data_IF_465520502091
#
_entry.id   IF_465520502091
#
_cell.length_a   1.000
_cell.length_b   1.000
_cell.length_c   1.000
_cell.angle_alpha   90.00
_cell.angle_beta   90.00
_cell.angle_gamma   90.00
#
_symmetry.space_group_name_H-M   'P 1'
#
loop_
_entity.id
_entity.type
_entity.pdbx_description
1 polymer ?
#
# COMPACT_ATOMS: atom_id res chain seq x y z
N UNK A 1 26.72 -46.75 -39.18
CA UNK A 1 26.82 -45.85 -37.32
C UNK A 1 26.21 -44.81 -37.63
N UNK A 2 24.92 -44.37 -36.95
CA UNK A 2 24.64 -42.96 -36.62
C UNK A 2 22.83 -43.22 -36.45
N UNK A 3 22.47 -43.43 -35.15
CA UNK A 3 21.21 -43.25 -34.77
C UNK A 3 21.03 -42.12 -34.06
N UNK A 4 20.24 -41.24 -35.23
CA UNK A 4 19.07 -40.15 -34.85
C UNK A 4 18.55 -40.81 -33.69
N UNK A 5 18.16 -40.28 -32.34
CA UNK A 5 17.12 -40.40 -31.36
C UNK A 5 16.66 -38.64 -31.03
N UNK A 6 15.46 -38.60 -30.78
CA UNK A 6 14.61 -37.46 -31.31
C UNK A 6 14.68 -36.47 -29.99
N UNK A 7 14.53 -35.03 -30.56
CA UNK A 7 14.52 -33.88 -29.81
C UNK A 7 13.17 -33.68 -29.05
N UNK A 8 13.68 -34.40 -27.80
CA UNK A 8 12.62 -34.15 -26.25
C UNK A 8 12.16 -32.71 -25.99
N UNK A 9 10.58 -32.88 -26.05
CA UNK A 9 10.12 -32.01 -24.81
C UNK A 9 11.18 -30.69 -24.28
N UNK A 10 11.02 -29.47 -24.64
CA UNK A 10 11.38 -27.91 -24.08
C UNK A 10 10.15 -27.30 -24.97
N UNK A 11 9.95 -26.45 -23.60
CA UNK A 11 8.63 -25.31 -24.16
C UNK A 11 7.33 -25.95 -23.39
N UNK A 12 7.46 -26.52 -22.42
CA UNK A 12 6.23 -26.54 -21.31
C UNK A 12 6.34 -26.06 -19.97
N UNK A 13 6.53 -24.78 -19.54
CA UNK A 13 7.01 -24.01 -18.81
C UNK A 13 6.81 -22.57 -18.72
N UNK A 14 5.82 -22.24 -19.55
CA UNK A 14 5.62 -20.63 -19.87
C UNK A 14 4.27 -20.76 -19.31
N UNK A 15 3.64 -21.57 -18.89
CA UNK A 15 1.98 -21.04 -17.81
C UNK A 15 1.73 -21.09 -16.74
N UNK A 16 2.85 -21.31 -15.47
CA UNK A 16 2.97 -21.70 -14.22
C UNK A 16 3.66 -20.82 -13.54
N UNK A 17 4.24 -19.99 -14.21
CA UNK A 17 4.99 -18.87 -13.50
C UNK A 17 4.30 -17.70 -12.49
N UNK A 18 3.84 -17.66 -11.57
CA UNK A 18 3.51 -16.58 -11.09
C UNK A 18 3.26 -17.32 -9.50
N UNK A 19 4.43 -18.13 -9.10
CA UNK A 19 4.74 -17.66 -7.83
C UNK A 19 5.03 -16.28 -7.29
N UNK A 20 4.81 -15.85 -7.15
CA UNK A 20 4.93 -14.11 -6.34
C UNK A 20 6.01 -14.24 -5.24
N UNK A 21 6.83 -14.46 -5.01
CA UNK A 21 7.44 -14.54 -3.44
C UNK A 21 7.37 -13.34 -2.61
N UNK A 22 6.79 -14.30 -1.63
CA UNK A 22 6.22 -13.81 -0.40
C UNK A 22 6.11 -12.30 -0.06
N UNK A 23 4.76 -12.04 -1.68
CA UNK A 23 4.11 -10.33 -0.81
C UNK A 23 2.65 -10.22 -0.80
N UNK A 24 2.45 -9.12 0.00
CA UNK A 24 1.23 -9.41 0.26
C UNK A 24 -0.20 -9.39 -0.52
N UNK A 25 -0.65 -10.46 -0.53
CA UNK A 25 -1.81 -10.84 -1.40
C UNK A 25 -3.30 -10.54 -1.08
N UNK A 26 -3.00 -9.90 -0.10
CA UNK A 26 -4.64 -10.07 0.42
C UNK A 26 -4.39 -8.83 2.06
N UNK A 27 -5.82 -7.63 2.29
CA UNK A 27 -5.39 -7.24 3.36
C UNK A 27 -6.86 -8.08 4.26
N UNK A 28 -6.62 -8.82 5.69
CA UNK A 28 -7.52 -9.16 5.97
C UNK A 28 -7.27 -8.01 7.53
N UNK A 29 -8.62 -8.27 7.81
CA UNK A 29 -9.08 -7.02 9.21
C UNK A 29 -10.66 -6.86 9.77
N UNK A 30 -10.31 -6.38 10.67
CA UNK A 30 -11.35 -6.34 11.27
C UNK A 30 -11.93 -4.59 11.88
N UNK A 31 -12.76 -3.88 10.72
CA UNK A 31 -13.17 -1.99 11.57
C UNK A 31 -13.26 -1.57 12.85
N UNK A 32 -12.54 -0.95 13.59
CA UNK A 32 -13.14 -0.76 14.70
C UNK A 32 -14.10 0.48 14.37
N UNK A 33 -15.07 0.52 15.33
CA UNK A 33 -16.47 1.38 15.47
C UNK A 33 -17.22 1.01 14.23
N UNK A 34 -16.77 -0.12 13.67
CA UNK A 34 -17.85 -0.46 12.25
C UNK A 34 -19.74 -0.14 12.99
N UNK A 35 -20.38 0.70 11.51
CA UNK A 35 -21.52 1.08 12.18
C UNK A 35 -22.50 -0.26 12.06
N UNK A 36 -22.13 -1.46 11.79
CA UNK A 36 -23.01 -2.37 12.12
C UNK A 36 -23.80 -2.86 10.85
N UNK A 37 -23.45 -2.61 9.75
CA UNK A 37 -24.45 -2.95 8.46
C UNK A 37 -23.12 -3.27 7.68
N UNK A 38 -23.54 -4.82 6.66
CA UNK A 38 -23.30 -5.15 5.57
C UNK A 38 -23.05 -4.33 4.70
N UNK A 39 -21.89 -4.49 4.28
CA UNK A 39 -20.82 -3.39 2.83
C UNK A 39 -20.23 -4.00 1.80
N UNK A 40 -19.52 -3.00 1.20
CA UNK A 40 -17.90 -3.08 0.52
C UNK A 40 -17.06 -2.38 0.92
N UNK A 41 -15.36 -3.10 0.68
CA UNK A 41 -14.51 -2.39 1.19
C UNK A 41 -14.31 -2.42 -0.43
N UNK A 42 -12.95 -1.55 -1.38
CA UNK A 42 -12.60 -1.53 -2.38
C UNK A 42 -11.12 -0.38 -2.30
N UNK A 43 -10.50 -0.60 -3.04
CA UNK A 43 -8.85 -0.34 -3.28
C UNK A 43 -9.83 0.61 -5.08
N UNK A 44 -9.99 2.02 -4.81
CA UNK A 44 -9.83 2.73 -6.33
C UNK A 44 -8.75 2.80 -7.17
N UNK A 45 -9.02 3.22 -8.43
CA UNK A 45 -7.79 3.29 -9.04
C UNK A 45 -7.99 5.00 -9.55
N UNK A 46 -7.36 5.39 -11.16
CA UNK A 46 -8.05 6.34 -11.50
C UNK A 46 -9.34 6.48 -12.02
N UNK A 47 -10.04 7.99 -11.57
CA UNK A 47 -11.23 8.23 -12.32
C UNK A 47 -12.65 7.42 -11.31
N UNK A 48 -12.11 6.33 -9.78
CA UNK A 48 -13.11 6.58 -9.06
C UNK A 48 -13.00 4.92 -9.57
N UNK A 49 -12.41 3.99 -10.16
CA UNK A 49 -13.21 2.79 -10.47
C UNK A 49 -12.53 1.83 -9.78
N UNK A 50 -13.30 0.88 -8.95
CA UNK A 50 -12.65 0.29 -8.12
C UNK A 50 -11.42 -1.13 -9.01
N UNK A 51 -10.17 -1.14 -8.27
CA UNK A 51 -9.26 -2.13 -8.92
C UNK A 51 -9.18 -3.45 -8.14
N UNK A 52 -9.90 -3.64 -6.97
CA UNK A 52 -10.51 -4.35 -6.41
C UNK A 52 -11.64 -4.35 -5.43
N UNK A 53 -12.45 -5.14 -4.91
CA UNK A 53 -13.25 -5.11 -3.54
C UNK A 53 -13.54 -6.19 -3.41
N UNK A 54 -13.96 -6.30 -2.18
CA UNK A 54 -14.29 -7.43 -0.93
C UNK A 54 -16.11 -6.73 -0.47
N UNK A 55 -16.57 -7.64 0.21
CA UNK A 55 -17.28 -7.38 1.03
C UNK A 55 -17.34 -7.56 2.88
N UNK A 56 -17.74 -6.36 3.13
CA UNK A 56 -17.77 -6.60 4.85
C UNK A 56 -18.88 -6.70 5.56
N UNK A 57 -18.38 -7.34 6.34
CA UNK A 57 -19.90 -8.28 6.93
C UNK A 57 -20.35 -7.04 8.57
N UNK A 58 -21.54 -7.57 8.79
CA UNK A 58 -21.71 -6.22 9.96
C UNK A 58 -21.26 -6.46 10.89
N UNK A 59 -20.16 -7.07 11.42
CA UNK A 59 -19.21 -7.12 12.57
C UNK A 59 -17.86 -6.28 11.94
N UNK A 60 -17.56 -5.58 10.83
CA UNK A 60 -16.50 -4.75 10.29
C UNK A 60 -15.83 -5.55 9.73
N UNK A 61 -15.46 -7.14 9.28
CA UNK A 61 -14.78 -7.75 9.09
C UNK A 61 -14.61 -8.34 7.63
N UNK A 62 -13.84 -8.01 7.43
CA UNK A 62 -13.46 -8.37 5.62
C UNK A 62 -11.92 -8.90 5.52
N UNK A 63 -12.23 -9.64 3.80
CA UNK A 63 -10.84 -10.34 2.88
C UNK A 63 -11.20 -9.00 2.02
N UNK A 64 -10.07 -8.42 1.80
CA UNK A 64 -9.88 -7.43 0.51
C UNK A 64 -8.47 -8.29 -0.36
N UNK A 65 -8.62 -8.71 -1.51
CA UNK A 65 -7.72 -9.13 -2.54
C UNK A 65 -6.95 -8.38 -2.87
N UNK A 66 -5.57 -8.07 -2.86
CA UNK A 66 -5.02 -7.40 -3.62
C UNK A 66 -4.80 -7.23 -4.90
N UNK A 67 -4.95 -5.88 -5.90
CA UNK A 67 -4.70 -6.42 -7.52
C UNK A 67 -3.48 -6.85 -7.66
N UNK A 68 -3.55 -7.70 -8.74
CA UNK A 68 -2.36 -7.93 -9.10
C UNK A 68 -1.45 -7.04 -10.39
N UNK A 69 -0.38 -7.51 -10.93
CA UNK A 69 0.24 -6.46 -11.94
C UNK A 69 -0.48 -5.48 -12.82
N UNK A 70 -1.41 -6.80 -13.80
CA UNK A 70 -2.04 -6.34 -14.52
C UNK A 70 -3.13 -4.93 -14.23
N UNK A 71 -3.36 -5.41 -13.24
CA UNK A 71 -4.41 -4.69 -12.75
C UNK A 71 -3.95 -3.00 -12.14
N UNK A 72 -2.27 -2.96 -11.93
CA UNK A 72 -1.80 -2.05 -11.28
C UNK A 72 -1.03 -1.63 -12.24
N UNK A 73 -0.96 -1.59 -13.55
CA UNK A 73 -0.09 -0.91 -14.94
C UNK A 73 -0.71 0.31 -14.95
N UNK A 74 -2.01 0.54 -15.10
CA UNK A 74 -2.89 1.78 -15.36
C UNK A 74 -2.35 3.05 -14.31
N UNK A 75 -2.07 2.67 -13.01
CA UNK A 75 -2.36 3.11 -11.63
C UNK A 75 -0.79 3.78 -11.27
N UNK A 76 0.42 3.00 -11.52
CA UNK A 76 1.58 2.92 -11.40
C UNK A 76 2.27 4.55 -11.73
N UNK A 77 3.17 5.27 -10.69
CA UNK A 77 3.83 6.07 -10.62
C UNK A 77 5.30 6.12 -10.82
N UNK A 78 6.39 7.13 -11.53
CA UNK A 78 7.50 6.78 -11.28
C UNK A 78 8.32 7.37 -9.74
N UNK A 79 6.98 7.86 -8.90
CA UNK A 79 7.67 8.31 -7.86
C UNK A 79 6.96 8.13 -6.53
N UNK A 80 7.12 7.77 -5.68
CA UNK A 80 6.11 7.81 -4.56
C UNK A 80 5.67 9.33 -3.71
N UNK A 81 6.66 10.04 -4.33
CA UNK A 81 6.44 11.29 -3.63
C UNK A 81 4.86 12.04 -3.99
N UNK A 82 3.58 12.54 -3.24
CA UNK A 82 2.91 13.73 -3.89
C UNK A 82 3.58 14.33 -4.68
N UNK A 83 1.93 15.44 -5.53
CA UNK A 83 2.53 16.41 -5.83
C UNK A 83 2.84 17.48 -5.32
N UNK A 84 4.32 18.08 -5.24
CA UNK A 84 4.77 18.80 -4.60
C UNK A 84 4.30 20.06 -4.31
N UNK A 85 3.64 20.53 -3.16
CA UNK A 85 3.48 22.55 -3.27
C UNK A 85 4.41 22.57 -3.27
N UNK A 86 4.32 24.38 -3.48
CA UNK A 86 5.00 25.18 -3.66
C UNK A 86 5.80 25.42 -2.16
N UNK A 87 6.81 25.59 -1.94
CA UNK A 87 7.82 25.68 -0.68
C UNK A 87 8.21 24.14 -0.40
N UNK A 88 8.19 22.95 -0.94
CA UNK A 88 8.64 21.81 -0.87
C UNK A 88 9.79 21.63 -1.95
N UNK A 89 10.89 21.09 -0.68
CA UNK A 89 12.18 20.34 -1.82
C UNK A 89 12.21 19.08 -1.40
N UNK A 90 12.62 18.09 -2.05
CA UNK A 90 12.65 16.55 -1.81
C UNK A 90 14.05 16.13 -2.09
N UNK A 91 14.69 15.47 -1.52
CA UNK A 91 15.76 14.55 -2.20
C UNK A 91 15.97 13.29 -1.72
N UNK A 92 14.88 12.64 -2.22
CA UNK A 92 14.31 11.54 -2.16
C UNK A 92 14.79 10.59 -3.44
N UNK A 93 15.57 9.46 -3.18
CA UNK A 93 16.10 9.16 -4.50
C UNK A 93 15.39 7.65 -4.77
N UNK A 94 15.79 6.90 -5.98
CA UNK A 94 14.87 5.42 -5.64
C UNK A 94 16.31 5.08 -6.65
N UNK A 95 16.71 4.26 -6.58
CA UNK A 95 17.46 2.99 -6.78
C UNK A 95 18.02 2.67 -8.40
N UNK A 96 16.66 2.20 -8.60
CA UNK A 96 16.49 1.90 -9.73
C UNK A 96 15.26 3.19 -10.13
N UNK A 97 15.56 4.16 -11.41
CA UNK A 97 15.08 4.57 -12.02
C UNK A 97 13.43 4.36 -13.06
N UNK A 98 13.70 3.02 -13.46
CA UNK A 98 12.42 2.60 -14.06
C UNK A 98 11.32 1.66 -13.21
N UNK A 99 11.95 1.99 -11.73
CA UNK A 99 10.83 1.54 -10.88
C UNK A 99 9.52 2.48 -10.55
N UNK A 100 8.42 1.71 -10.33
CA UNK A 100 7.24 2.67 -10.53
C UNK A 100 6.40 1.89 -9.37
N UNK A 101 5.33 3.02 -9.15
CA UNK A 101 4.78 2.70 -7.24
C UNK A 101 3.47 3.21 -7.64
N UNK A 102 2.45 2.41 -6.23
CA UNK A 102 1.57 2.95 -5.66
C UNK A 102 1.08 2.86 -4.38
N UNK A 103 1.00 4.00 -3.81
CA UNK A 103 0.91 4.32 -2.35
C UNK A 103 -0.46 4.46 -2.06
N UNK A 104 -0.98 3.13 -1.38
CA UNK A 104 -2.30 2.68 -0.67
C UNK A 104 -2.45 3.01 0.56
N UNK A 105 -2.24 4.31 1.34
CA UNK A 105 -2.79 5.11 2.69
C UNK A 105 -3.62 4.52 3.20
N UNK A 106 -5.04 4.21 2.23
CA UNK A 106 -6.52 4.28 2.75
C UNK A 106 -7.34 3.40 1.98
N UNK A 107 -8.00 2.51 2.20
CA UNK A 107 -9.29 1.98 1.56
C UNK A 107 -10.54 2.57 1.64
N UNK A 108 -11.49 2.46 0.41
CA UNK A 108 -12.61 3.39 0.48
C UNK A 108 -13.93 2.29 1.01
N UNK A 109 -14.79 2.32 1.97
CA UNK A 109 -15.77 1.34 2.10
C UNK A 109 -17.32 2.18 1.76
N UNK A 110 -18.30 1.44 1.22
CA UNK A 110 -19.57 1.68 1.42
C UNK A 110 -20.37 0.86 2.52
N UNK A 111 -21.44 1.03 3.13
CA UNK A 111 -22.12 0.56 4.30
C UNK A 111 -23.35 1.73 4.48
N UNK A 112 -24.43 1.24 4.33
CA UNK A 112 -25.80 2.23 4.76
C UNK A 112 -26.41 3.47 4.22
N UNK A 113 -25.71 2.86 2.87
CA UNK A 113 -25.45 4.51 2.10
C UNK A 113 -24.66 5.29 1.94
N UNK A 114 -23.63 5.30 3.11
CA UNK A 114 -22.92 6.08 3.23
C UNK A 114 -21.29 6.09 2.81
N UNK A 115 -19.94 6.41 1.89
CA UNK A 115 -19.28 6.54 1.64
C UNK A 115 -18.43 6.94 2.69
N UNK A 116 -17.37 5.63 3.23
CA UNK A 116 -16.43 5.55 4.34
C UNK A 116 -14.77 5.57 3.67
N UNK A 117 -13.96 6.14 4.76
CA UNK A 117 -12.40 5.65 4.29
C UNK A 117 -11.58 5.11 5.68
N UNK A 118 -11.37 4.44 5.22
CA UNK A 118 -11.02 3.11 6.55
C UNK A 118 -9.14 3.79 6.57
N UNK A 119 -8.46 3.56 7.29
CA UNK A 119 -6.92 3.90 7.60
C UNK A 119 -6.75 3.13 8.53
N UNK A 120 -5.09 2.33 8.00
CA UNK A 120 -4.72 1.42 9.38
C UNK A 120 -4.34 2.09 10.15
N UNK A 121 -4.47 2.54 11.35
CA UNK A 121 -3.50 3.32 12.41
C UNK A 121 -3.64 2.22 13.67
N UNK A 122 -2.44 3.11 14.64
CA UNK A 122 -2.33 2.61 15.66
C UNK A 122 -3.69 3.71 16.64
N UNK A 123 -3.68 2.99 17.79
CA UNK A 123 -4.65 3.73 18.94
C UNK A 123 -4.30 4.46 19.70
N UNK A 124 -3.93 5.90 19.78
CA UNK A 124 -3.15 6.32 20.58
C UNK A 124 -3.96 6.87 21.79
N UNK A 125 -4.26 6.25 22.82
CA UNK A 125 -5.27 6.91 24.27
C UNK A 125 -4.73 7.97 24.46
N UNK A 126 -3.66 8.94 24.31
CA UNK A 126 -3.38 9.79 24.46
C UNK A 126 -3.39 11.08 23.42
N UNK A 127 -4.22 11.86 23.53
CA UNK A 127 -4.85 13.32 22.76
C UNK A 127 -3.42 13.41 22.21
N UNK A 128 -3.18 13.48 21.13
CA UNK A 128 -1.46 13.73 20.26
C UNK A 128 -0.73 12.61 20.52
N UNK A 129 -0.68 11.81 21.05
CA UNK A 129 0.30 11.06 20.91
C UNK A 129 0.83 10.70 19.56
N UNK A 130 1.86 9.60 19.53
CA UNK A 130 2.19 8.55 18.07
C UNK A 130 0.81 8.09 17.23
N UNK A 131 0.84 8.25 16.28
CA UNK A 131 0.29 7.65 15.30
C UNK A 131 1.14 6.94 14.37
N UNK A 132 1.02 5.81 14.42
CA UNK A 132 1.97 5.01 13.33
C UNK A 132 0.66 4.19 12.06
N UNK A 133 0.45 5.01 11.45
CA UNK A 133 -0.02 4.19 10.51
C UNK A 133 0.38 3.34 9.48
N UNK A 134 -0.15 2.23 9.25
CA UNK A 134 0.26 1.33 8.02
C UNK A 134 -0.17 1.70 6.42
N UNK A 135 0.76 2.00 5.64
CA UNK A 135 0.44 2.04 4.30
C UNK A 135 0.82 0.42 3.16
N UNK A 136 0.28 0.08 2.13
CA UNK A 136 0.50 -0.70 1.03
C UNK A 136 1.17 0.11 -0.17
N UNK A 137 2.47 -0.54 0.14
CA UNK A 137 2.60 -0.27 -1.66
C UNK A 137 3.16 -0.87 -2.63
N UNK A 138 2.75 -1.07 -3.68
CA UNK A 138 3.00 -1.65 -4.37
C UNK A 138 4.31 -1.17 -5.72
N UNK A 139 5.09 -1.79 -5.80
CA UNK A 139 6.41 -1.65 -6.51
C UNK A 139 6.42 -2.43 -7.87
N UNK A 140 6.50 -2.23 -9.25
CA UNK A 140 7.05 -2.91 -9.97
C UNK A 140 8.10 -3.70 -10.31
N UNK A 141 9.22 -3.83 -10.03
CA UNK A 141 10.01 -3.91 -9.39
C UNK A 141 11.18 -3.85 -8.09
N UNK A 142 11.91 -4.64 -7.85
CA UNK A 142 13.22 -4.19 -6.38
C UNK A 142 13.16 -3.25 -6.22
N UNK A 143 13.39 -2.03 -5.73
CA UNK A 143 13.40 -0.87 -5.39
C UNK A 143 13.94 -0.40 -3.75
N UNK A 144 14.94 0.31 -3.56
CA UNK A 144 15.45 0.96 -2.52
C UNK A 144 14.71 2.54 -3.00
N UNK A 145 14.13 3.12 -1.78
CA UNK A 145 13.71 4.64 -1.92
C UNK A 145 14.52 5.35 -0.13
N UNK A 146 14.93 6.24 -0.46
CA UNK A 146 15.20 6.68 0.73
C UNK A 146 16.07 8.13 0.56
N UNK A 147 15.45 9.54 1.35
CA UNK A 147 15.94 10.49 1.64
C UNK A 147 14.57 11.33 2.43
N UNK A 148 14.75 12.69 2.09
CA UNK A 148 13.80 13.19 2.82
C UNK A 148 12.73 14.11 2.27
N UNK A 149 11.35 14.62 2.34
CA UNK A 149 10.91 15.66 1.80
C UNK A 149 10.79 16.88 3.07
N UNK A 150 10.48 17.77 2.70
CA UNK A 150 10.84 19.10 3.70
C UNK A 150 9.87 20.03 2.57
N UNK A 151 8.67 20.68 3.51
CA UNK A 151 8.29 20.94 3.40
C UNK A 151 7.93 22.78 4.24
N UNK A 152 8.61 23.34 3.94
CA UNK A 152 8.77 24.67 4.84
C UNK A 152 7.82 25.77 5.40
N UNK A 153 6.93 25.89 4.46
CA UNK A 153 5.16 26.53 4.39
C UNK A 153 4.80 25.85 5.09
N UNK A 154 4.73 24.48 5.21
CA UNK A 154 3.85 23.54 5.78
C UNK A 154 4.26 23.24 7.39
N UNK A 155 5.27 23.60 7.48
CA UNK A 155 6.33 22.96 8.52
C UNK A 155 6.47 21.68 8.88
N UNK A 156 6.44 20.76 7.69
CA UNK A 156 6.68 19.47 7.87
C UNK A 156 7.50 18.66 6.70
N UNK A 157 8.31 17.54 7.09
CA UNK A 157 9.19 16.94 6.64
C UNK A 157 8.80 15.28 6.98
N UNK A 158 9.01 14.81 5.88
CA UNK A 158 8.92 13.42 5.58
C UNK A 158 10.09 12.63 5.45
N UNK A 159 10.42 11.66 6.17
CA UNK A 159 12.10 10.90 5.84
C UNK A 159 11.48 9.47 5.42
N UNK A 160 11.91 9.19 4.35
CA UNK A 160 11.93 7.69 3.83
C UNK A 160 13.04 6.82 3.84
N UNK A 161 12.83 5.59 4.40
CA UNK A 161 13.45 4.57 4.01
C UNK A 161 13.08 3.19 4.12
N UNK A 162 12.58 2.72 2.46
CA UNK A 162 12.38 1.91 2.40
C UNK A 162 13.19 0.94 1.21
N UNK A 163 12.92 -0.61 1.58
CA UNK A 163 13.32 -1.48 0.90
C UNK A 163 12.05 -2.76 0.49
N UNK A 164 11.52 -2.12 -1.00
CA UNK A 164 10.53 -2.73 -0.86
C UNK A 164 11.07 -3.76 -2.47
N UNK A 165 10.69 -4.71 -2.40
CA UNK A 165 10.05 -6.15 -3.41
C UNK A 165 8.89 -5.90 -4.47
N UNK A 166 9.12 -6.48 -5.60
CA UNK A 166 8.41 -6.68 -6.54
C UNK A 166 7.01 -6.77 -5.99
N UNK A 167 6.17 -6.18 -6.32
CA UNK A 167 4.57 -6.27 -5.62
C UNK A 167 4.27 -5.66 -4.74
N UNK A 168 3.67 -5.80 -4.09
CA UNK A 168 2.44 -5.31 -2.33
C UNK A 168 3.91 -5.84 -1.63
N UNK A 169 3.77 -4.51 -1.10
CA UNK A 169 4.80 -3.87 0.01
C UNK A 169 4.00 -3.49 1.09
N UNK A 170 4.46 -4.05 2.69
CA UNK A 170 3.94 -3.30 3.87
C UNK A 170 4.76 -2.27 4.08
N UNK A 171 4.33 -0.93 4.96
CA UNK A 171 5.43 0.21 5.25
C UNK A 171 4.65 0.44 6.31
N UNK A 172 5.11 1.35 7.48
CA UNK A 172 4.87 2.19 8.47
C UNK A 172 4.83 3.88 7.98
N UNK A 173 3.76 4.16 8.74
CA UNK A 173 4.07 5.71 8.53
C UNK A 173 4.64 5.98 9.83
N UNK A 174 4.89 6.43 10.66
CA UNK A 174 5.63 6.63 12.25
C UNK A 174 5.58 8.26 11.99
N UNK A 175 4.51 8.71 13.06
CA UNK A 175 4.50 10.09 13.52
C UNK A 175 4.21 9.94 15.17
N UNK A 176 5.38 10.51 15.90
CA UNK A 176 5.77 10.63 17.28
C UNK A 176 4.73 11.80 17.69
N UNK A 177 3.87 12.40 16.74
CA UNK A 177 3.04 13.70 17.18
C UNK A 177 2.21 13.68 15.86
N UNK A 178 0.79 14.46 15.66
CA UNK A 178 0.63 15.05 14.85
C UNK A 178 1.13 15.91 13.90
N UNK A 179 2.07 16.47 15.06
CA UNK A 179 2.89 18.08 14.10
C UNK A 179 4.57 17.72 14.02
N UNK A 180 4.59 16.07 14.30
CA UNK A 180 5.90 15.59 14.07
C UNK A 180 6.34 15.21 12.85
N UNK A 181 7.54 15.35 12.44
CA UNK A 181 7.73 14.93 10.76
C UNK A 181 7.24 13.35 10.82
N UNK A 182 6.80 12.93 9.95
CA UNK A 182 6.59 11.66 9.87
C UNK A 182 7.86 10.74 8.64
N UNK A 183 7.85 9.68 9.45
CA UNK A 183 8.98 8.78 8.78
C UNK A 183 7.92 7.71 8.45
N UNK A 184 8.47 7.07 6.62
CA UNK A 184 7.71 5.95 6.01
C UNK A 184 9.09 5.07 6.18
N UNK A 185 8.67 3.70 6.29
CA UNK A 185 9.89 2.56 6.78
C UNK A 185 9.55 1.95 6.54
N UNK A 186 10.02 0.35 5.68
CA UNK A 186 9.86 -0.51 5.82
C UNK A 186 9.70 -2.03 6.93
N UNK A 187 9.19 -2.76 6.79
CA UNK A 187 8.98 -3.36 8.41
C UNK A 187 8.85 -4.98 7.92
N UNK A 188 9.48 -5.78 8.40
CA UNK A 188 9.35 -7.37 8.45
C UNK A 188 8.16 -7.72 8.29
N UNK A 189 7.92 -9.10 8.18
CA UNK A 189 6.98 -9.93 7.82
C UNK A 189 5.77 -9.95 8.91
N UNK A 190 6.42 -9.28 9.91
CA UNK A 190 5.52 -9.58 11.77
C UNK A 190 4.89 -8.62 12.25
N UNK A 191 4.79 -7.27 11.43
CA UNK A 191 4.69 -6.03 12.25
C UNK A 191 3.16 -5.69 12.18
N UNK A 192 2.29 -5.81 13.61
CA UNK A 192 1.26 -5.49 13.81
C UNK A 192 -0.68 -5.26 13.52
N UNK A 193 -1.51 -5.45 14.55
CA UNK A 193 -2.96 -5.39 14.51
C UNK A 193 -3.24 -3.81 14.31
N UNK A 194 -4.60 -3.44 13.43
CA UNK A 194 -5.95 -2.91 13.67
C UNK A 194 -5.85 -1.63 12.57
N UNK A 195 -7.20 -1.29 12.36
CA UNK A 195 -7.66 -0.14 11.28
C UNK A 195 -8.92 0.73 12.44
N UNK A 196 -8.35 1.98 11.63
CA UNK A 196 -9.38 2.81 12.37
C UNK A 196 -9.82 3.50 11.11
N UNK A 197 -11.36 4.09 11.80
CA UNK A 197 -12.11 5.15 10.80
C UNK A 197 -11.28 6.61 10.79
N UNK A 198 -10.92 7.43 10.11
CA UNK A 198 -10.75 8.81 9.74
C UNK A 198 -12.03 9.74 10.00
N UNK A 199 -11.65 10.52 11.32
CA UNK A 199 -12.84 11.35 11.65
C UNK A 199 -12.54 12.42 10.96
N UNK A 200 -13.34 13.13 9.92
CA UNK A 200 -13.14 14.28 9.16
C UNK A 200 -13.35 15.70 10.34
N UNK A 201 -12.56 16.95 9.93
CA UNK A 201 -13.09 18.00 10.75
C UNK A 201 -13.98 18.92 10.22
#
# INVERSE_FOLDING_TARGET
MARFLPASLMVLCLLLGGCSPGGVSRIRAQVRDWPGEAGQVMILGGGGTALTSSAIDKVGRFTLPLPGAAAMAPVLRPTLLPSLAAGCTDKVAVSDPAAQFYLLPSISASAAGANLTLVSQTRSNVPGGPLDQRVYIYASMPARVQGDLTCAVAASSTSYALNLKAGWNYAVMRRPTPSSPARLESVGDDGFEGWEVAKGK
#
